data_IF_220424585904
#
_entry.id   IF_220424585904
#
_cell.length_a   1.000
_cell.length_b   1.000
_cell.length_c   1.000
_cell.angle_alpha   90.00
_cell.angle_beta   90.00
_cell.angle_gamma   90.00
#
_symmetry.space_group_name_H-M   'P 1'
#
loop_
_entity.id
_entity.type
_entity.pdbx_description
1 polymer ?
#
# COMPACT_ATOMS: atom_id res chain seq x y z
N UNK A 1 61.49 37.79 -73.55
CA UNK A 1 61.85 38.18 -75.14
C UNK A 1 62.79 36.38 -75.29
N UNK A 2 62.09 35.94 -76.52
CA UNK A 2 62.14 34.26 -76.59
C UNK A 2 63.59 34.13 -77.59
N UNK A 3 64.50 33.49 -77.60
CA UNK A 3 65.54 33.32 -78.56
C UNK A 3 65.71 32.94 -79.77
N UNK A 4 65.50 33.96 -80.31
CA UNK A 4 65.18 34.05 -82.14
C UNK A 4 66.61 35.13 -82.56
N UNK A 5 67.11 35.75 -81.45
CA UNK A 5 68.45 36.31 -81.49
C UNK A 5 69.51 35.73 -81.27
N UNK A 6 70.86 35.48 -81.16
CA UNK A 6 72.01 35.43 -80.74
C UNK A 6 73.33 36.55 -81.19
N UNK A 7 73.66 37.07 -79.79
CA UNK A 7 74.68 38.30 -80.10
C UNK A 7 74.07 39.55 -81.23
N UNK A 8 72.70 39.76 -81.19
CA UNK A 8 72.18 40.84 -81.79
C UNK A 8 72.19 40.29 -82.90
N UNK A 9 72.64 39.34 -83.37
CA UNK A 9 71.58 38.92 -85.28
C UNK A 9 70.73 37.43 -85.06
N UNK A 10 69.49 38.01 -86.02
CA UNK A 10 68.93 36.97 -86.05
C UNK A 10 69.02 35.61 -86.76
N UNK A 11 68.38 34.44 -85.84
CA UNK A 11 68.63 33.52 -85.99
C UNK A 11 67.95 32.85 -87.67
N UNK A 12 68.92 32.29 -88.18
CA UNK A 12 68.54 31.62 -89.82
C UNK A 12 68.26 30.23 -90.14
N UNK A 13 67.66 29.63 -90.60
CA UNK A 13 67.83 28.62 -91.68
C UNK A 13 67.27 27.71 -90.26
N UNK A 14 67.78 26.48 -90.24
CA UNK A 14 67.59 25.54 -88.95
C UNK A 14 67.87 26.12 -87.44
N UNK A 15 68.90 27.12 -87.50
CA UNK A 15 69.16 27.45 -86.11
C UNK A 15 67.98 28.34 -85.47
N UNK A 16 67.01 28.96 -86.51
CA UNK A 16 65.70 29.47 -85.80
C UNK A 16 64.62 28.56 -85.95
N UNK A 17 64.49 27.52 -86.34
CA UNK A 17 63.63 26.45 -86.78
C UNK A 17 63.87 25.69 -85.23
N UNK A 18 65.20 25.54 -84.78
CA UNK A 18 65.63 25.12 -83.42
C UNK A 18 65.44 25.99 -82.51
N UNK A 19 65.56 27.18 -82.36
CA UNK A 19 65.40 28.33 -81.40
C UNK A 19 63.96 28.79 -81.58
N UNK A 20 62.87 28.38 -82.37
CA UNK A 20 61.42 28.48 -82.25
C UNK A 20 61.02 27.26 -81.24
N UNK A 21 61.43 25.99 -81.50
CA UNK A 21 61.33 24.55 -81.31
C UNK A 21 61.51 24.57 -79.30
N UNK A 22 62.59 25.34 -79.15
CA UNK A 22 62.61 25.15 -77.80
C UNK A 22 62.15 26.57 -76.80
N UNK A 23 61.85 27.19 -77.58
CA UNK A 23 61.23 28.38 -76.97
C UNK A 23 59.75 28.28 -76.63
N UNK A 24 58.96 27.26 -77.32
CA UNK A 24 58.23 26.39 -77.47
C UNK A 24 58.07 25.71 -76.56
N UNK A 25 58.91 24.63 -75.97
CA UNK A 25 58.84 23.80 -74.84
C UNK A 25 59.20 24.99 -74.08
N UNK A 26 59.77 26.30 -73.61
CA UNK A 26 59.93 26.49 -72.51
C UNK A 26 58.56 27.28 -72.27
N UNK A 27 58.19 27.82 -72.83
CA UNK A 27 56.49 28.13 -72.98
C UNK A 27 55.50 27.01 -71.85
N UNK A 28 55.79 25.71 -72.64
CA UNK A 28 55.03 24.83 -72.48
C UNK A 28 55.63 24.88 -70.72
N UNK A 29 56.67 24.48 -70.43
CA UNK A 29 57.51 24.03 -69.01
C UNK A 29 56.45 25.62 -68.51
N UNK A 30 56.98 26.38 -68.42
CA UNK A 30 56.58 27.43 -68.10
C UNK A 30 54.89 27.65 -67.61
N UNK A 31 54.34 26.75 -68.36
CA UNK A 31 52.59 26.95 -68.35
C UNK A 31 52.54 25.17 -67.66
N UNK A 32 53.07 24.39 -67.82
CA UNK A 32 53.24 23.42 -66.68
C UNK A 32 53.68 23.16 -65.38
N UNK A 33 54.35 24.31 -65.23
CA UNK A 33 54.45 24.19 -63.55
C UNK A 33 53.79 25.37 -63.29
N UNK A 34 53.55 26.46 -63.50
CA UNK A 34 52.53 27.03 -63.32
C UNK A 34 51.01 26.60 -62.41
N UNK A 35 50.26 25.46 -63.76
CA UNK A 35 49.60 24.67 -63.62
C UNK A 35 49.75 23.74 -62.51
N UNK A 36 50.59 22.94 -62.29
CA UNK A 36 50.95 22.39 -61.67
C UNK A 36 51.06 22.51 -60.13
N UNK A 37 51.60 23.93 -59.79
CA UNK A 37 52.06 24.47 -58.39
C UNK A 37 50.58 25.22 -58.27
N UNK A 38 49.65 25.97 -59.43
CA UNK A 38 48.44 26.27 -58.93
C UNK A 38 47.38 25.02 -58.16
N UNK A 39 47.46 23.44 -58.72
CA UNK A 39 46.75 22.53 -58.72
C UNK A 39 47.12 22.46 -57.56
N UNK A 40 48.53 21.82 -56.86
CA UNK A 40 49.02 21.57 -55.74
C UNK A 40 48.73 22.98 -54.86
N UNK A 41 48.68 23.82 -54.99
CA UNK A 41 48.17 24.85 -53.79
C UNK A 41 46.68 24.92 -53.36
N UNK A 42 45.88 24.69 -54.69
CA UNK A 42 44.78 25.08 -54.54
C UNK A 42 44.03 23.87 -53.81
N UNK A 43 44.22 22.61 -54.11
CA UNK A 43 43.88 21.15 -53.16
C UNK A 43 44.75 20.84 -52.47
N UNK A 44 46.08 20.73 -52.63
CA UNK A 44 46.83 20.31 -51.46
C UNK A 44 47.64 21.14 -50.13
N UNK A 45 47.33 22.76 -50.33
CA UNK A 45 47.26 23.32 -49.45
C UNK A 45 46.07 24.23 -49.25
N UNK A 46 45.46 24.71 -49.69
CA UNK A 46 44.03 25.92 -49.55
C UNK A 46 42.86 24.65 -49.34
N UNK A 47 42.76 23.64 -49.44
CA UNK A 47 41.66 22.70 -49.90
C UNK A 47 40.47 22.82 -50.46
N UNK A 48 40.66 23.91 -51.43
CA UNK A 48 39.85 23.68 -52.41
C UNK A 48 39.57 22.96 -53.92
N UNK A 49 39.03 22.14 -53.01
CA UNK A 49 38.82 20.85 -53.52
C UNK A 49 38.02 20.62 -55.42
N UNK A 50 38.75 20.43 -56.32
CA UNK A 50 37.70 19.98 -57.21
C UNK A 50 38.94 21.14 -58.18
N UNK A 51 40.47 21.66 -58.24
CA UNK A 51 41.38 22.08 -59.00
C UNK A 51 41.64 21.17 -60.14
N UNK A 52 42.32 21.83 -61.14
CA UNK A 52 42.38 20.51 -62.58
C UNK A 52 43.26 21.45 -63.15
N UNK A 53 45.11 20.71 -63.40
CA UNK A 53 45.73 21.23 -64.28
C UNK A 53 45.67 21.17 -65.70
N UNK A 54 45.35 22.64 -66.81
CA UNK A 54 45.05 22.59 -68.08
C UNK A 54 46.24 22.96 -68.88
N UNK A 55 47.44 22.30 -69.50
CA UNK A 55 48.47 22.58 -70.02
C UNK A 55 48.03 22.76 -71.70
N UNK A 56 48.42 23.54 -72.33
CA UNK A 56 47.05 23.81 -73.88
C UNK A 56 48.48 22.97 -74.19
N UNK A 57 48.77 22.54 -75.35
CA UNK A 57 49.74 20.99 -76.24
C UNK A 57 50.17 20.44 -75.29
N UNK A 58 49.82 19.87 -74.52
CA UNK A 58 50.59 18.87 -73.46
C UNK A 58 50.88 17.50 -74.19
N UNK A 59 51.72 17.01 -74.57
CA UNK A 59 51.76 15.83 -75.26
C UNK A 59 53.14 15.14 -74.84
N UNK A 60 52.88 13.68 -75.31
CA UNK A 60 53.92 12.70 -73.88
C UNK A 60 53.84 12.75 -72.56
N UNK A 61 55.20 12.59 -72.37
CA UNK A 61 55.24 12.82 -70.74
C UNK A 61 54.69 13.66 -70.22
N UNK A 62 54.71 15.05 -70.74
CA UNK A 62 53.79 16.27 -70.10
C UNK A 62 52.40 15.91 -70.19
N UNK A 63 51.94 14.94 -70.65
CA UNK A 63 50.28 14.82 -70.61
C UNK A 63 50.32 13.82 -69.85
N UNK A 64 51.36 12.74 -69.52
CA UNK A 64 50.97 11.68 -68.90
C UNK A 64 50.97 12.31 -67.25
N UNK A 65 52.30 13.41 -67.12
CA UNK A 65 51.97 13.74 -65.72
C UNK A 65 50.95 14.75 -65.54
N UNK A 66 50.29 15.75 -66.60
CA UNK A 66 49.48 16.37 -66.11
C UNK A 66 48.02 15.56 -65.91
N UNK A 67 47.83 14.35 -66.65
CA UNK A 67 46.94 13.87 -66.39
C UNK A 67 46.81 12.56 -64.73
N UNK A 68 47.99 12.39 -64.64
CA UNK A 68 48.25 11.55 -62.99
C UNK A 68 47.87 13.28 -62.32
N UNK A 69 48.77 14.45 -62.27
CA UNK A 69 47.88 15.56 -61.46
C UNK A 69 46.11 15.53 -61.05
N UNK A 70 45.95 15.26 -62.42
CA UNK A 70 44.66 15.34 -62.20
C UNK A 70 43.59 14.11 -61.84
N UNK A 71 44.21 13.00 -61.62
CA UNK A 71 43.93 11.92 -61.38
C UNK A 71 44.22 12.47 -59.95
N UNK A 72 45.13 12.19 -59.06
CA UNK A 72 45.19 12.57 -58.04
C UNK A 72 44.37 14.00 -57.40
N UNK A 73 44.18 14.91 -58.06
CA UNK A 73 43.45 15.50 -57.20
C UNK A 73 41.81 15.60 -57.40
N UNK A 74 41.27 14.73 -58.48
CA UNK A 74 40.00 14.24 -58.54
C UNK A 74 40.30 13.55 -57.45
N UNK A 75 41.22 12.07 -57.04
CA UNK A 75 40.82 11.46 -55.96
C UNK A 75 40.68 11.74 -54.77
N UNK A 76 42.19 12.74 -54.33
CA UNK A 76 41.75 13.25 -53.33
C UNK A 76 40.24 14.41 -52.86
N UNK A 77 40.18 15.08 -53.84
CA UNK A 77 38.56 15.96 -54.30
C UNK A 77 37.66 14.75 -53.27
N UNK A 78 37.31 13.90 -54.50
CA UNK A 78 36.13 13.24 -53.94
C UNK A 78 36.22 12.14 -52.77
N UNK A 79 37.12 11.73 -52.05
CA UNK A 79 38.03 11.44 -51.11
C UNK A 79 37.44 12.08 -49.95
N UNK A 80 37.87 13.76 -49.65
CA UNK A 80 37.80 14.23 -48.72
C UNK A 80 36.61 15.14 -48.67
N UNK A 81 35.76 15.05 -49.73
CA UNK A 81 34.75 15.86 -49.61
C UNK A 81 33.30 14.88 -49.30
N UNK A 82 33.36 13.40 -49.69
CA UNK A 82 32.95 12.57 -49.51
C UNK A 82 33.38 12.19 -47.66
N UNK A 83 34.02 12.39 -47.53
CA UNK A 83 34.60 12.06 -45.75
C UNK A 83 33.83 13.33 -44.71
N UNK A 84 34.32 14.58 -45.36
CA UNK A 84 33.03 15.83 -44.92
C UNK A 84 31.79 15.72 -45.15
N UNK A 85 31.29 15.04 -45.98
CA UNK A 85 29.38 14.98 -45.80
C UNK A 85 29.35 14.04 -45.16
N UNK A 86 29.77 12.91 -44.72
CA UNK A 86 29.57 11.93 -43.88
C UNK A 86 29.50 11.99 -42.63
N UNK A 87 30.65 13.17 -42.21
CA UNK A 87 31.09 13.60 -41.02
C UNK A 87 30.35 14.93 -40.45
N UNK A 88 29.97 15.39 -41.31
CA UNK A 88 28.52 16.59 -41.50
C UNK A 88 27.39 16.04 -40.71
N UNK A 89 26.59 14.80 -41.77
CA UNK A 89 25.51 14.05 -41.44
C UNK A 89 25.60 13.76 -40.04
N UNK A 90 27.00 13.30 -39.57
CA UNK A 90 26.62 12.25 -37.85
C UNK A 90 27.00 13.58 -37.39
N UNK A 91 27.66 14.42 -37.32
CA UNK A 91 27.72 15.66 -36.58
C UNK A 91 25.50 16.41 -36.62
N UNK A 92 25.05 16.01 -37.55
CA UNK A 92 23.90 16.22 -37.65
C UNK A 92 22.97 15.61 -37.03
N UNK A 93 23.21 14.20 -36.91
CA UNK A 93 22.95 13.21 -35.91
C UNK A 93 21.95 12.10 -36.91
N UNK A 94 22.13 12.22 -38.52
CA UNK A 94 22.00 11.23 -39.68
C UNK A 94 23.00 10.42 -39.50
N UNK A 95 22.78 9.08 -38.70
CA UNK A 95 23.91 7.78 -38.97
C UNK A 95 23.49 6.85 -40.02
N UNK A 96 22.64 7.63 -40.88
CA UNK A 96 22.34 6.74 -42.62
C UNK A 96 23.33 6.70 -43.08
N UNK A 97 24.15 7.42 -43.14
CA UNK A 97 25.19 8.15 -44.38
C UNK A 97 26.63 7.72 -44.03
N UNK A 98 27.26 6.69 -45.17
CA UNK A 98 28.38 6.12 -44.83
C UNK A 98 29.19 6.93 -46.22
N UNK A 99 30.81 6.16 -45.85
CA UNK A 99 31.63 6.86 -46.89
C UNK A 99 31.56 5.69 -47.85
N UNK A 100 31.02 5.71 -48.97
CA UNK A 100 31.18 5.19 -50.17
C UNK A 100 32.22 4.98 -51.18
N UNK A 101 32.39 5.88 -51.55
CA UNK A 101 34.14 6.24 -52.40
C UNK A 101 34.87 4.97 -52.49
N UNK A 102 35.42 4.70 -53.76
CA UNK A 102 36.31 3.56 -54.15
C UNK A 102 37.41 4.38 -53.57
N UNK A 103 38.11 3.91 -52.12
CA UNK A 103 39.50 4.04 -51.45
C UNK A 103 40.59 3.26 -51.35
N UNK A 104 41.70 3.23 -51.49
CA UNK A 104 42.75 1.95 -51.52
C UNK A 104 44.06 3.42 -49.91
N UNK A 105 44.47 2.27 -49.32
CA UNK A 105 45.72 2.47 -48.51
C UNK A 105 45.59 2.97 -47.59
N UNK A 106 45.94 3.94 -46.71
CA UNK A 106 45.58 4.92 -45.58
C UNK A 106 44.19 5.19 -45.38
N UNK A 107 43.66 5.82 -47.10
CA UNK A 107 41.90 6.38 -47.09
C UNK A 107 41.54 5.55 -46.92
N UNK A 108 41.50 3.81 -47.30
CA UNK A 108 40.54 3.02 -47.20
C UNK A 108 40.30 2.67 -45.53
N UNK A 109 41.88 2.77 -44.91
CA UNK A 109 41.82 2.35 -43.19
C UNK A 109 40.86 3.94 -42.74
N UNK A 110 41.17 4.76 -42.81
CA UNK A 110 40.10 6.19 -42.68
C UNK A 110 38.54 6.04 -42.61
N UNK A 111 38.29 5.25 -43.97
CA UNK A 111 36.65 5.40 -44.31
C UNK A 111 36.32 4.15 -43.36
N UNK A 112 37.14 2.83 -43.27
CA UNK A 112 36.32 1.75 -42.49
C UNK A 112 36.39 1.93 -41.11
N UNK A 113 37.36 2.88 -40.82
CA UNK A 113 37.76 3.84 -39.26
C UNK A 113 36.05 4.77 -39.27
N UNK A 114 36.03 5.56 -40.02
CA UNK A 114 34.44 6.28 -39.96
C UNK A 114 33.23 5.48 -39.87
N UNK A 115 33.17 4.68 -40.67
CA UNK A 115 32.31 3.75 -40.75
C UNK A 115 32.03 2.99 -39.81
N UNK A 116 32.69 2.56 -38.84
CA UNK A 116 32.94 1.44 -37.87
C UNK A 116 32.28 2.54 -36.68
N UNK A 117 33.20 3.82 -36.62
CA UNK A 117 32.62 4.43 -35.74
C UNK A 117 31.04 5.10 -35.48
N UNK A 118 30.30 5.01 -37.45
CA UNK A 118 29.05 5.56 -37.62
C UNK A 118 27.97 4.42 -37.21
N UNK A 119 28.61 3.26 -37.58
CA UNK A 119 27.60 1.99 -37.36
C UNK A 119 27.63 1.43 -35.61
N UNK A 120 28.65 1.64 -35.05
CA UNK A 120 28.84 1.72 -33.31
C UNK A 120 27.51 3.12 -32.79
N UNK A 121 27.82 4.14 -33.39
CA UNK A 121 27.18 5.17 -33.07
C UNK A 121 25.17 5.18 -33.30
N UNK A 122 24.98 4.27 -34.35
CA UNK A 122 23.68 3.85 -34.88
C UNK A 122 22.95 2.56 -34.01
N UNK A 123 24.05 1.59 -33.96
CA UNK A 123 23.77 1.05 -32.63
C UNK A 123 23.60 1.01 -31.56
N UNK A 124 24.48 2.11 -30.73
CA UNK A 124 24.19 2.37 -29.04
C UNK A 124 22.52 3.66 -29.67
N UNK A 125 22.54 4.42 -30.92
CA UNK A 125 20.84 5.27 -30.36
C UNK A 125 19.78 4.32 -30.41
N UNK A 126 20.14 3.11 -31.31
CA UNK A 126 18.88 2.26 -31.48
C UNK A 126 18.54 1.34 -30.13
N UNK A 127 19.89 1.20 -29.76
CA UNK A 127 19.76 0.41 -28.20
C UNK A 127 18.97 1.33 -27.46
N UNK A 128 19.98 2.54 -26.91
CA UNK A 128 19.40 3.30 -25.70
C UNK A 128 17.73 3.70 -26.27
N UNK A 129 16.96 3.85 -27.70
CA UNK A 129 15.98 4.27 -27.48
C UNK A 129 14.93 2.89 -27.41
N UNK A 130 15.31 1.89 -27.50
CA UNK A 130 14.84 0.72 -27.10
C UNK A 130 14.56 0.49 -25.42
N UNK A 131 15.36 0.31 -25.06
CA UNK A 131 15.68 0.36 -23.41
C UNK A 131 14.88 1.22 -23.03
N UNK A 132 14.62 2.33 -23.21
CA UNK A 132 14.56 3.53 -22.96
C UNK A 132 12.84 3.72 -22.96
N UNK A 133 12.20 3.06 -24.02
CA UNK A 133 11.10 2.60 -23.94
C UNK A 133 10.46 1.15 -23.67
N UNK A 134 11.06 0.30 -23.71
CA UNK A 134 11.05 -0.63 -22.52
C UNK A 134 10.94 -1.06 -21.24
N UNK A 135 11.59 -0.30 -21.00
CA UNK A 135 11.83 -0.09 -19.38
C UNK A 135 11.15 0.97 -19.26
N UNK A 136 11.54 2.30 -19.71
CA UNK A 136 10.35 3.26 -19.36
C UNK A 136 9.10 4.01 -19.48
N UNK A 137 8.73 3.29 -20.60
CA UNK A 137 7.18 3.63 -21.09
C UNK A 137 6.27 1.94 -21.35
N UNK A 138 6.85 1.29 -21.68
CA UNK A 138 5.91 -0.48 -22.03
C UNK A 138 6.28 -0.93 -20.51
N UNK A 139 6.78 -0.46 -19.52
CA UNK A 139 6.90 -0.98 -18.28
C UNK A 139 7.49 -2.33 -18.30
N UNK A 140 7.94 -2.88 -19.26
CA UNK A 140 9.10 -4.33 -19.48
C UNK A 140 10.55 -4.53 -18.95
N UNK A 141 9.95 -4.27 -17.31
CA UNK A 141 11.23 -4.51 -16.95
C UNK A 141 12.69 -5.53 -17.32
N UNK A 142 13.61 -5.48 -16.98
CA UNK A 142 14.87 -6.24 -17.67
C UNK A 142 15.26 -5.94 -18.92
N UNK A 143 15.11 -5.12 -19.53
CA UNK A 143 15.21 -5.02 -20.88
C UNK A 143 16.80 -3.88 -20.83
N UNK A 144 18.00 -4.88 -21.63
CA UNK A 144 19.30 -4.19 -21.14
C UNK A 144 20.04 -3.84 -22.90
N UNK A 145 20.48 -2.79 -22.92
CA UNK A 145 21.26 -2.29 -24.45
C UNK A 145 22.14 -3.79 -24.46
N UNK A 146 22.21 -3.98 -26.04
CA UNK A 146 23.52 -4.62 -26.29
C UNK A 146 23.91 -4.45 -27.23
N UNK A 147 25.51 -3.65 -27.33
CA UNK A 147 26.09 -3.06 -28.49
C UNK A 147 27.14 -4.02 -28.59
N UNK A 148 27.69 -4.58 -29.70
CA UNK A 148 28.38 -5.18 -30.35
C UNK A 148 29.97 -4.66 -30.73
N UNK A 149 31.07 -4.96 -30.10
CA UNK A 149 32.23 -4.51 -30.51
C UNK A 149 32.47 -3.19 -29.97
N UNK A 150 31.75 -2.29 -28.80
CA UNK A 150 32.44 -1.20 -28.36
C UNK A 150 33.43 -1.89 -27.31
N UNK A 151 34.49 -0.47 -27.16
CA UNK A 151 34.95 -0.10 -26.10
C UNK A 151 34.84 0.71 -25.97
N UNK A 152 36.05 1.13 -24.44
CA UNK A 152 36.12 2.34 -24.23
C UNK A 152 34.90 3.03 -23.94
N UNK A 153 35.20 4.58 -24.02
CA UNK A 153 33.39 5.22 -23.91
C UNK A 153 32.59 4.29 -24.18
N UNK A 154 32.42 4.18 -25.48
CA UNK A 154 31.10 3.24 -25.55
C UNK A 154 30.62 2.15 -24.64
N UNK A 155 31.36 1.82 -24.54
CA UNK A 155 31.17 0.41 -23.79
C UNK A 155 31.16 0.93 -22.17
N UNK A 156 31.30 1.99 -21.35
CA UNK A 156 30.95 3.08 -20.19
C UNK A 156 29.50 3.51 -20.19
N UNK A 157 29.20 4.11 -21.71
CA UNK A 157 27.67 4.33 -21.86
C UNK A 157 27.20 2.93 -21.61
N UNK A 158 26.82 1.78 -22.54
CA UNK A 158 25.92 0.76 -22.89
C UNK A 158 25.81 0.32 -21.03
N UNK A 159 27.23 0.35 -20.53
CA UNK A 159 26.82 -0.50 -18.75
C UNK A 159 26.03 0.10 -18.54
N UNK A 160 26.14 1.98 -18.46
CA UNK A 160 25.58 2.61 -17.40
C UNK A 160 24.43 2.64 -17.37
N UNK A 161 23.67 2.72 -18.80
CA UNK A 161 22.04 2.37 -19.56
C UNK A 161 21.82 1.21 -18.81
N UNK A 162 22.96 -0.21 -19.02
CA UNK A 162 22.25 -1.39 -18.55
C UNK A 162 22.13 -0.97 -16.84
N UNK A 163 22.81 -0.12 -16.33
CA UNK A 163 22.86 0.21 -14.51
C UNK A 163 21.48 0.69 -14.27
N UNK A 164 21.02 1.42 -15.28
CA UNK A 164 20.31 2.33 -14.93
C UNK A 164 18.74 1.44 -14.89
N UNK A 165 19.23 0.89 -16.06
CA UNK A 165 17.73 -0.49 -16.49
C UNK A 165 17.52 -1.47 -15.22
N UNK A 166 18.39 -1.84 -14.93
CA UNK A 166 18.49 -3.06 -13.88
C UNK A 166 18.24 -2.32 -12.32
N UNK A 167 18.80 -0.72 -12.02
CA UNK A 167 18.32 -0.63 -11.08
C UNK A 167 16.70 -0.15 -10.82
N UNK A 168 16.17 0.17 -11.64
CA UNK A 168 14.85 0.80 -12.23
C UNK A 168 13.87 -0.56 -12.60
N UNK A 169 14.36 -1.84 -12.75
CA UNK A 169 13.89 -2.91 -13.21
C UNK A 169 13.77 -3.48 -11.50
N UNK A 170 14.51 -3.47 -10.70
CA UNK A 170 14.84 -4.06 -8.95
C UNK A 170 13.69 -3.72 -8.40
N UNK A 171 14.13 -1.99 -8.33
CA UNK A 171 13.11 -1.23 -7.51
C UNK A 171 11.82 -1.60 -7.80
N UNK A 172 11.69 -1.67 -8.88
CA UNK A 172 9.71 -1.20 -9.13
C UNK A 172 9.68 -2.51 -8.87
N UNK A 173 9.75 -3.63 -9.55
CA UNK A 173 9.39 -5.59 -9.18
C UNK A 173 9.61 -5.34 -7.71
N UNK A 174 10.20 -4.92 -6.72
CA UNK A 174 10.08 -5.26 -5.47
C UNK A 174 9.28 -4.60 -4.58
N UNK A 175 8.97 -3.19 -5.21
CA UNK A 175 7.43 -2.62 -4.68
C UNK A 175 6.38 -3.08 -5.56
N UNK A 176 6.37 -3.92 -6.41
CA UNK A 176 5.26 -4.59 -6.70
C UNK A 176 5.37 -5.94 -6.18
N UNK A 177 5.86 -6.89 -5.65
CA UNK A 177 5.97 -7.88 -4.92
C UNK A 177 5.39 -7.64 -3.55
N UNK A 178 5.56 -6.16 -3.20
CA UNK A 178 5.41 -6.30 -1.81
C UNK A 178 3.89 -5.37 -1.72
N UNK A 179 3.55 -4.88 -2.64
CA UNK A 179 2.36 -4.15 -2.73
C UNK A 179 1.41 -5.59 -3.09
N UNK A 180 1.38 -6.34 -3.85
CA UNK A 180 0.84 -7.22 -4.36
C UNK A 180 0.65 -8.29 -2.59
N UNK A 181 1.48 -8.59 -2.08
CA UNK A 181 1.59 -9.19 -0.97
C UNK A 181 1.04 -8.72 -0.21
N UNK A 182 0.77 -7.11 0.51
CA UNK A 182 0.12 -6.79 1.28
C UNK A 182 -1.34 -6.75 0.87
N UNK A 183 -1.66 -6.99 -0.26
CA UNK A 183 -3.09 -6.41 -1.22
C UNK A 183 -3.83 -8.44 -1.33
N UNK A 184 -3.01 -9.11 -0.78
CA UNK A 184 -3.33 -10.27 -0.23
C UNK A 184 -3.13 -10.28 1.11
N UNK A 185 -2.82 -9.33 2.01
CA UNK A 185 -3.17 -9.79 3.66
C UNK A 185 -1.87 -9.93 4.19
N UNK A 186 -0.48 -10.67 3.13
CA UNK A 186 0.43 -11.03 3.66
C UNK A 186 1.31 -9.81 4.18
N UNK A 187 1.33 -9.03 5.63
CA UNK A 187 2.13 -8.15 6.09
C UNK A 187 3.11 -8.04 6.66
N UNK A 188 3.36 -9.61 6.39
CA UNK A 188 5.02 -9.85 6.82
C UNK A 188 6.50 -9.15 5.74
N UNK A 189 5.96 -8.98 4.69
CA UNK A 189 6.58 -8.38 4.08
C UNK A 189 6.79 -6.84 3.71
N UNK A 190 8.34 -6.71 3.51
CA UNK A 190 8.28 -5.55 3.47
C UNK A 190 10.08 -5.25 2.41
N UNK A 191 9.56 -3.84 1.47
CA UNK A 191 10.74 -3.68 0.78
C UNK A 191 12.14 -3.81 1.64
N UNK A 192 12.72 -4.32 0.90
CA UNK A 192 14.48 -5.02 1.64
C UNK A 192 15.56 -3.75 0.63
N UNK A 193 15.06 -3.75 -0.65
CA UNK A 193 16.48 -3.36 -1.56
C UNK A 193 16.68 -2.14 -1.02
N UNK A 194 18.44 -2.15 -1.50
CA UNK A 194 18.99 -0.73 -1.07
C UNK A 194 18.54 0.40 -2.22
N UNK A 195 17.96 1.53 -2.18
CA UNK A 195 17.43 2.62 -2.48
C UNK A 195 17.82 3.78 -2.48
N UNK A 196 17.75 4.79 -2.92
CA UNK A 196 18.65 6.64 -2.41
C UNK A 196 17.49 7.25 -3.20
N UNK A 197 17.24 8.95 -2.62
CA UNK A 197 16.44 9.46 -3.23
C UNK A 197 15.00 9.19 -2.65
N UNK A 198 14.33 9.92 -3.86
CA UNK A 198 12.68 9.56 -4.29
C UNK A 198 12.23 8.39 -3.76
N UNK A 199 13.15 7.05 -4.64
CA UNK A 199 13.05 5.29 -4.21
C UNK A 199 13.12 5.25 -2.65
N UNK A 200 13.94 5.78 -1.92
CA UNK A 200 14.12 5.54 -0.72
C UNK A 200 12.87 6.13 0.29
N UNK A 201 12.38 7.30 -0.28
CA UNK A 201 11.05 7.86 -0.03
C UNK A 201 9.33 7.03 -0.03
N UNK A 202 9.76 6.69 -1.04
CA UNK A 202 8.58 5.82 -1.89
C UNK A 202 8.97 4.11 -0.62
N UNK A 203 9.47 3.53 -0.78
CA UNK A 203 10.06 2.48 0.25
C UNK A 203 9.85 2.73 1.71
N UNK A 204 10.07 3.70 2.25
CA UNK A 204 10.08 4.25 3.94
C UNK A 204 8.48 4.31 3.70
N UNK A 205 7.56 5.41 2.91
CA UNK A 205 6.56 5.36 2.93
C UNK A 205 5.40 4.02 2.93
N UNK A 206 5.83 2.94 1.98
CA UNK A 206 5.13 1.80 1.63
C UNK A 206 5.69 0.89 3.44
N UNK A 207 6.48 0.90 3.34
CA UNK A 207 6.74 -0.04 4.80
C UNK A 207 6.30 0.81 5.86
N UNK A 208 6.38 1.83 6.13
CA UNK A 208 5.57 2.83 7.11
C UNK A 208 4.30 1.78 7.49
N UNK A 209 3.31 2.18 5.89
CA UNK A 209 2.23 1.46 5.61
C UNK A 209 1.40 0.15 6.11
N UNK A 210 3.41 -0.70 5.62
CA UNK A 210 2.77 -2.54 6.21
C UNK A 210 2.19 -2.34 7.95
N UNK A 211 3.30 -1.26 8.44
CA UNK A 211 3.59 -1.51 9.67
C UNK A 211 2.57 -1.08 10.31
N UNK A 212 1.67 0.40 10.03
CA UNK A 212 0.15 0.49 10.17
C UNK A 212 -1.04 -0.55 10.40
N UNK A 213 -0.60 -1.39 9.34
CA UNK A 213 -1.72 -2.15 8.81
C UNK A 213 -1.28 -3.77 9.80
N UNK A 214 -0.17 -4.04 9.71
CA UNK A 214 0.37 -5.07 10.89
C UNK A 214 -0.23 -4.88 12.26
N UNK A 215 0.67 -3.67 12.66
CA UNK A 215 -0.05 -3.23 14.03
C UNK A 215 -1.44 -3.32 14.23
N UNK A 216 -2.12 -2.30 13.04
CA UNK A 216 -3.93 -2.42 13.38
C UNK A 216 -4.53 -3.85 13.48
N UNK A 217 -3.88 -5.17 12.30
CA UNK A 217 -4.67 -5.89 12.29
C UNK A 217 -3.82 -6.79 13.67
N UNK A 218 -3.19 -6.37 14.38
CA UNK A 218 -2.68 -7.49 15.63
C UNK A 218 -3.49 -6.64 16.85
N UNK A 219 -3.77 -5.41 16.74
CA UNK A 219 -4.93 -4.91 17.81
C UNK A 219 -6.18 -5.25 17.65
N UNK A 220 -6.82 -5.28 16.42
CA UNK A 220 -7.91 -5.89 16.44
C UNK A 220 -8.23 -7.25 16.84
N UNK A 221 -7.50 -8.25 16.34
CA UNK A 221 -7.17 -9.41 16.69
C UNK A 221 -6.93 -9.66 18.33
N UNK A 222 -6.32 -8.98 18.75
CA UNK A 222 -6.24 -8.98 20.40
C UNK A 222 -7.76 -8.20 21.10
N UNK A 223 -8.08 -7.47 20.39
CA UNK A 223 -9.56 -6.76 21.56
C UNK A 223 -10.31 -7.26 20.92
N UNK A 224 -10.65 -8.05 20.10
CA UNK A 224 -11.88 -8.80 19.93
C UNK A 224 -11.51 -10.40 20.16
N UNK A 225 -10.07 -10.76 20.63
CA UNK A 225 -9.58 -12.11 21.66
C UNK A 225 -10.50 -11.98 22.87
N UNK A 226 -9.66 -10.72 23.89
CA UNK A 226 -10.17 -10.10 25.02
C UNK A 226 -11.30 -9.97 25.36
N UNK A 227 -12.15 -8.93 24.38
CA UNK A 227 -13.38 -8.35 24.94
C UNK A 227 -14.35 -9.53 24.57
N UNK A 228 -14.14 -10.04 23.25
CA UNK A 228 -15.60 -10.54 22.53
C UNK A 228 -15.14 -12.37 23.22
N UNK A 229 -13.94 -12.86 23.28
CA UNK A 229 -14.07 -13.48 23.47
C UNK A 229 -13.56 -14.31 25.38
N UNK A 230 -12.34 -13.99 25.68
CA UNK A 230 -11.82 -14.13 26.72
C UNK A 230 -12.76 -13.20 28.21
N UNK A 231 -13.76 -12.31 27.57
CA UNK A 231 -14.62 -11.61 28.46
C UNK A 231 -13.96 -11.20 29.31
N UNK A 232 -12.31 -10.56 28.73
CA UNK A 232 -11.55 -9.44 29.49
C UNK A 232 -11.55 -8.34 29.52
N UNK A 233 -12.91 -7.56 30.02
CA UNK A 233 -13.50 -6.31 29.44
C UNK A 233 -12.37 -4.75 30.07
N UNK A 234 -12.57 -3.86 28.87
CA UNK A 234 -11.93 -2.63 29.17
C UNK A 234 -10.54 -2.92 28.36
N UNK A 235 -10.11 -3.94 27.40
CA UNK A 235 -9.28 -4.00 26.92
C UNK A 235 -9.84 -2.92 25.37
N UNK A 236 -8.91 -2.15 25.08
CA UNK A 236 -8.21 -0.73 24.13
C UNK A 236 -7.73 -1.40 22.71
N UNK A 237 -7.44 -1.13 21.92
CA UNK A 237 -6.53 -0.63 20.80
C UNK A 237 -6.40 0.17 20.62
N UNK A 238 -4.55 -0.29 20.50
CA UNK A 238 -3.35 0.90 20.65
C UNK A 238 -2.58 1.02 19.65
N UNK A 239 -3.02 1.42 18.20
CA UNK A 239 -2.01 1.46 17.10
C UNK A 239 -1.43 2.97 17.04
N UNK A 240 -0.05 2.67 17.12
CA UNK A 240 1.19 4.23 17.07
C UNK A 240 0.41 4.80 15.58
N UNK A 241 0.72 6.09 15.77
CA UNK A 241 0.90 6.76 14.34
C UNK A 241 -0.40 6.94 13.05
N UNK A 242 -1.52 6.45 13.71
CA UNK A 242 -2.23 6.00 12.71
C UNK A 242 -2.89 7.93 12.75
N UNK A 243 -3.68 8.25 11.69
CA UNK A 243 -4.18 8.92 10.91
C UNK A 243 -5.33 9.03 10.19
N UNK A 244 -6.15 9.67 9.78
CA UNK A 244 -7.59 9.50 9.21
C UNK A 244 -8.23 8.62 9.86
N UNK A 245 -8.57 7.42 8.40
CA UNK A 245 -9.62 6.61 8.32
C UNK A 245 -8.70 5.40 9.35
N UNK A 246 -7.28 5.17 9.64
CA UNK A 246 -6.91 4.40 10.73
C UNK A 246 -7.28 4.78 11.97
N UNK A 247 -7.47 5.95 12.08
CA UNK A 247 -7.47 6.46 13.46
C UNK A 247 -9.10 6.31 13.62
N UNK A 248 -10.21 6.65 12.76
CA UNK A 248 -11.13 6.91 12.66
C UNK A 248 -11.54 5.08 12.96
N UNK A 249 -10.91 3.68 12.37
CA UNK A 249 -11.22 2.69 12.63
C UNK A 249 -11.35 2.48 14.09
N UNK A 250 -9.77 2.83 14.50
CA UNK A 250 -9.41 2.50 15.73
C UNK A 250 -10.62 2.86 17.20
N UNK A 251 -10.62 3.83 16.75
CA UNK A 251 -11.63 4.67 17.88
C UNK A 251 -13.40 3.71 17.39
N UNK A 252 -13.27 3.55 16.57
CA UNK A 252 -14.75 2.11 16.25
C UNK A 252 -14.84 1.22 17.41
N UNK A 253 -13.41 0.50 16.96
CA UNK A 253 -12.82 -0.36 17.91
C UNK A 253 -13.22 -0.41 19.40
N UNK A 254 -12.73 0.75 19.38
CA UNK A 254 -12.21 1.63 21.28
C UNK A 254 -13.95 1.45 21.71
N UNK A 255 -14.93 2.21 20.72
CA UNK A 255 -15.40 2.70 21.32
C UNK A 255 -16.91 1.32 21.34
N UNK A 256 -16.87 0.63 20.50
CA UNK A 256 -17.21 -0.84 20.55
C UNK A 256 -17.11 -1.47 21.91
N UNK A 257 -15.32 -1.56 22.13
CA UNK A 257 -14.74 -2.78 23.20
C UNK A 257 -15.68 -1.75 24.50
N UNK A 258 -15.40 -0.67 24.48
CA UNK A 258 -15.46 -0.05 25.58
C UNK A 258 -17.34 0.23 26.40
N UNK A 259 -18.06 0.05 24.88
CA UNK A 259 -19.51 -0.07 25.07
C UNK A 259 -19.97 -0.97 25.65
N UNK A 260 -19.22 -2.69 25.18
CA UNK A 260 -19.26 -3.81 25.83
C UNK A 260 -18.80 -3.97 27.00
N UNK A 261 -18.15 -3.22 27.51
CA UNK A 261 -17.52 -3.84 28.44
C UNK A 261 -18.12 -2.86 29.93
N UNK A 262 -19.12 -1.87 29.44
CA UNK A 262 -19.50 -0.81 30.08
C UNK A 262 -20.96 -1.54 30.50
N UNK A 263 -21.86 -2.02 29.58
CA UNK A 263 -22.80 -3.06 29.21
C UNK A 263 -22.91 -4.17 30.39
N UNK A 264 -21.81 -5.30 29.50
CA UNK A 264 -21.13 -6.41 30.68
C UNK A 264 -20.96 -5.85 32.24
N UNK A 265 -20.39 -4.80 32.89
CA UNK A 265 -19.91 -4.46 33.98
C UNK A 265 -21.32 -4.01 34.76
N UNK A 266 -21.95 -3.40 34.17
CA UNK A 266 -23.18 -3.26 34.80
C UNK A 266 -24.45 -4.15 34.99
N UNK A 267 -24.78 -4.90 34.08
CA UNK A 267 -25.60 -6.30 34.54
C UNK A 267 -24.88 -6.87 35.61
N UNK A 268 -23.73 -7.24 35.62
CA UNK A 268 -23.37 -7.90 36.29
C UNK A 268 -22.77 -7.17 37.79
N UNK A 269 -22.78 -5.70 37.80
CA UNK A 269 -22.97 -5.34 39.40
C UNK A 269 -24.44 -5.38 39.66
N UNK A 270 -25.26 -5.47 38.90
CA UNK A 270 -26.82 -5.89 39.32
C UNK A 270 -26.97 -6.48 40.03
N UNK A 271 -26.94 -7.68 38.89
CA UNK A 271 -27.15 -9.05 39.17
C UNK A 271 -26.49 -9.94 40.36
N UNK A 272 -24.94 -9.57 40.84
CA UNK A 272 -24.33 -9.12 41.93
C UNK A 272 -25.56 -8.65 43.10
N UNK A 273 -25.82 -7.69 43.21
CA UNK A 273 -26.26 -7.05 44.26
C UNK A 273 -27.92 -7.76 44.35
N UNK A 274 -28.38 -8.24 43.60
CA UNK A 274 -29.68 -8.80 43.75
C UNK A 274 -29.30 -10.18 44.26
N UNK A 275 -28.03 -11.57 43.93
CA UNK A 275 -27.79 -12.22 44.63
C UNK A 275 -26.98 -12.10 46.13
N UNK A 276 -26.37 -10.63 46.52
CA UNK A 276 -26.70 -10.51 48.41
C UNK A 276 -27.40 -9.69 48.74
N UNK A 277 -28.94 -9.88 48.18
CA UNK A 277 -30.25 -9.28 48.61
C UNK A 277 -30.52 -8.08 48.53
N UNK A 278 -29.27 -7.04 47.88
CA UNK A 278 -29.75 -5.65 47.59
C UNK A 278 -30.51 -5.53 46.20
N UNK A 279 -31.90 -5.66 46.45
CA UNK A 279 -32.89 -5.03 45.27
C UNK A 279 -33.21 -3.69 45.06
N UNK A 280 -32.12 -2.48 45.94
CA UNK A 280 -32.13 -1.50 45.03
C UNK A 280 -32.13 -0.95 43.67
N UNK A 281 -30.74 -1.74 43.60
CA UNK A 281 -29.91 -1.59 42.19
C UNK A 281 -30.80 -1.80 41.28
N UNK A 282 -30.99 -1.23 40.07
CA UNK A 282 -31.45 -1.46 38.66
C UNK A 282 -30.39 -1.24 37.70
N UNK A 283 -29.93 -1.58 36.72
CA UNK A 283 -29.32 -1.22 35.34
C UNK A 283 -30.13 0.01 35.18
N UNK A 284 -29.34 0.98 35.25
CA UNK A 284 -29.61 2.63 34.26
C UNK A 284 -29.25 3.27 33.15
N UNK A 285 -27.68 2.40 32.77
CA UNK A 285 -27.08 2.83 31.35
C UNK A 285 -27.57 2.88 30.47
N UNK A 286 -27.74 3.87 29.35
CA UNK A 286 -28.68 3.90 28.03
C UNK A 286 -27.78 2.70 27.21
N UNK A 287 -28.96 1.84 26.68
CA UNK A 287 -28.46 0.63 25.78
C UNK A 287 -29.60 0.41 25.22
N UNK A 288 -29.53 0.02 23.66
CA UNK A 288 -30.40 -0.68 22.79
C UNK A 288 -30.36 -1.57 21.93
N UNK A 289 -31.04 -2.04 21.56
CA UNK A 289 -31.33 -3.48 21.13
C UNK A 289 -31.29 -4.56 21.72
N UNK A 290 -31.16 -5.48 21.59
CA UNK A 290 -30.87 -6.61 22.59
C UNK A 290 -30.23 -6.05 24.06
N UNK A 291 -29.39 -5.69 24.08
CA UNK A 291 -29.02 -4.89 25.47
C UNK A 291 -30.10 -4.26 26.08
N UNK A 292 -31.17 -3.75 25.69
CA UNK A 292 -31.94 -3.01 26.19
C UNK A 292 -32.89 -3.82 26.96
N UNK A 293 -33.63 -4.69 25.46
CA UNK A 293 -34.33 -6.15 25.94
C UNK A 293 -33.56 -6.94 27.08
N UNK A 294 -32.64 -6.86 27.52
CA UNK A 294 -31.76 -7.66 28.46
C UNK A 294 -32.25 -6.87 29.87
N UNK A 295 -31.70 -5.67 30.10
CA UNK A 295 -32.00 -4.61 30.74
C UNK A 295 -33.12 -4.31 31.16
N UNK A 296 -34.04 -4.32 29.95
CA UNK A 296 -35.63 -4.37 30.99
C UNK A 296 -35.97 -5.66 31.39
N UNK A 297 -35.79 -7.10 31.18
CA UNK A 297 -35.97 -8.32 31.77
C UNK A 297 -35.38 -8.27 33.06
N UNK A 298 -34.25 -7.99 33.31
CA UNK A 298 -33.27 -8.20 34.61
C UNK A 298 -34.27 -6.99 35.36
N UNK A 299 -34.37 -5.68 35.12
CA UNK A 299 -35.16 -4.79 35.57
C UNK A 299 -36.38 -5.44 36.51
N UNK A 300 -37.01 -5.69 35.52
CA UNK A 300 -38.35 -6.38 35.82
C UNK A 300 -38.41 -7.59 36.41
N UNK A 301 -37.38 -8.26 36.35
CA UNK A 301 -37.07 -9.66 37.96
C UNK A 301 -36.55 -9.19 39.10
N UNK A 302 -35.81 -7.90 39.26
CA UNK A 302 -35.47 -6.81 40.77
C UNK A 302 -36.64 -6.40 40.99
N UNK A 303 -37.95 -5.92 40.11
CA UNK A 303 -39.09 -5.33 40.59
C UNK A 303 -39.86 -6.66 41.49
N UNK A 304 -40.04 -7.72 40.41
CA UNK A 304 -40.65 -8.58 40.66
C UNK A 304 -40.49 -9.40 42.53
N UNK A 305 -38.60 -9.47 42.54
CA UNK A 305 -38.19 -9.69 43.62
C UNK A 305 -38.55 -8.60 44.97
N UNK A 306 -38.18 -7.94 44.59
CA UNK A 306 -38.47 -6.35 46.01
C UNK A 306 -39.98 -6.40 46.30
N UNK A 307 -40.95 -6.94 45.09
CA UNK A 307 -42.15 -6.82 45.65
C UNK A 307 -42.90 -7.86 46.23
N UNK A 308 -42.05 -9.00 46.06
CA UNK A 308 -42.41 -10.86 46.78
C UNK A 308 -41.89 -9.98 48.54
N UNK A 309 -40.21 -9.26 48.00
CA UNK A 309 -39.73 -9.47 49.67
C UNK A 309 -39.94 -8.90 50.63
N UNK A 310 -40.91 -7.71 50.13
CA UNK A 310 -41.73 -6.68 50.90
C UNK A 310 -43.10 -7.04 51.33
N UNK A 311 -43.88 -7.70 50.68
CA UNK A 311 -44.92 -8.58 50.46
C UNK A 311 -45.02 -9.74 51.56
N UNK A 312 -43.82 -10.65 51.61
CA UNK A 312 -43.74 -11.83 52.47
C UNK A 312 -43.21 -11.23 53.77
N UNK A 313 -42.50 -9.89 53.60
CA UNK A 313 -42.16 -9.37 55.37
C UNK A 313 -43.07 -8.70 55.95
N UNK A 314 -44.26 -7.96 54.99
CA UNK A 314 -45.29 -7.42 55.78
C UNK A 314 -46.76 -8.15 56.04
N UNK A 315 -46.71 -9.75 55.34
CA UNK A 315 -47.72 -10.87 55.72
C UNK A 315 -47.13 -11.51 56.73
N UNK A 316 -46.10 -11.49 57.17
CA UNK A 316 -45.16 -12.48 58.52
C UNK A 316 -45.15 -11.31 59.44
N UNK A 317 -44.88 -10.06 59.19
CA UNK A 317 -45.39 -8.79 60.41
C UNK A 317 -46.63 -9.26 60.90
N UNK A 318 -48.01 -8.64 60.24
CA UNK A 318 -49.01 -8.94 60.17
C UNK A 318 -49.26 -9.97 61.37
N UNK A 319 -49.49 -11.15 60.75
CA UNK A 319 -49.85 -12.53 60.67
C UNK A 319 -49.16 -12.68 61.85
N UNK A 320 -48.22 -12.85 61.88
CA UNK A 320 -47.33 -13.68 63.03
C UNK A 320 -46.43 -12.42 63.96
N UNK A 321 -46.23 -11.31 64.05
CA UNK A 321 -45.83 -10.68 64.98
C UNK A 321 -46.93 -9.83 65.73
N UNK A 322 -48.04 -8.82 64.62
CA UNK A 322 -48.70 -7.70 65.18
C UNK A 322 -49.99 -8.98 65.51
N UNK A 323 -50.81 -9.87 65.08
CA UNK A 323 -51.95 -10.41 65.40
C UNK A 323 -52.63 -9.93 64.37
N UNK A 324 -52.83 -8.91 63.67
CA UNK A 324 -53.64 -8.43 62.38
C UNK A 324 -53.79 -10.12 61.45
N UNK A 325 -54.80 -10.73 62.44
CA UNK A 325 -55.00 -12.26 61.06
C UNK A 325 -55.85 -11.68 59.96
N UNK A 326 -56.02 -12.24 59.07
CA UNK A 326 -56.55 -12.11 57.26
C UNK A 326 -55.27 -11.15 56.02
N UNK A 327 -54.16 -11.09 57.31
CA UNK A 327 -53.32 -10.59 55.96
C UNK A 327 -52.43 -11.69 54.56
N UNK A 328 -52.40 -11.07 53.52
CA UNK A 328 -52.70 -11.83 52.36
C UNK A 328 -51.53 -11.15 51.65
N UNK A 329 -50.56 -11.96 51.09
CA UNK A 329 -49.77 -11.25 49.98
C UNK A 329 -50.39 -11.53 48.14
N UNK A 330 -50.45 -10.51 48.29
CA UNK A 330 -50.75 -9.85 46.86
C UNK A 330 -49.41 -9.29 46.10
N UNK A 331 -48.68 -10.39 45.14
CA UNK A 331 -47.53 -9.92 44.23
C UNK A 331 -47.99 -9.74 42.43
N UNK A 332 -48.11 -8.12 42.22
CA UNK A 332 -48.66 -8.24 40.42
C UNK A 332 -47.32 -8.68 39.55
N UNK A 333 -47.81 -9.65 39.17
CA UNK A 333 -46.86 -9.77 37.74
C UNK A 333 -46.03 -11.01 37.56
N UNK A 334 -46.56 -11.62 38.63
CA UNK A 334 -45.99 -12.81 38.76
C UNK A 334 -46.82 -14.05 38.67
N UNK A 335 -45.56 -15.31 37.58
CA UNK A 335 -46.33 -16.50 37.10
C UNK A 335 -44.92 -17.33 37.94
N UNK A 336 -45.07 -18.57 37.15
CA UNK A 336 -44.13 -19.92 37.94
C UNK A 336 -44.26 -20.10 39.18
N UNK A 337 -43.01 -20.24 39.43
CA UNK A 337 -42.56 -20.31 40.84
C UNK A 337 -42.69 -18.85 41.76
N UNK A 338 -42.67 -18.07 41.41
CA UNK A 338 -43.06 -16.85 42.00
C UNK A 338 -44.20 -16.45 42.66
N UNK A 339 -45.34 -17.56 41.49
CA UNK A 339 -46.87 -17.50 41.89
C UNK A 339 -47.26 -18.22 42.91
N UNK A 340 -46.48 -20.06 42.95
CA UNK A 340 -46.43 -21.03 43.91
C UNK A 340 -46.08 -20.63 45.32
N UNK A 341 -44.77 -19.54 44.85
CA UNK A 341 -44.46 -19.09 46.42
C UNK A 341 -45.32 -17.95 47.63
N UNK A 342 -46.05 -17.23 46.52
CA UNK A 342 -46.94 -16.37 46.79
C UNK A 342 -48.33 -17.06 47.79
N UNK A 343 -49.00 -18.02 46.49
CA UNK A 343 -50.00 -18.92 47.25
C UNK A 343 -49.78 -19.77 48.60
N UNK A 344 -48.24 -20.17 48.65
CA UNK A 344 -47.76 -21.03 49.57
C UNK A 344 -47.76 -19.93 51.23
N UNK A 345 -47.55 -18.72 50.84
CA UNK A 345 -47.33 -17.87 52.17
C UNK A 345 -48.86 -17.44 52.50
N UNK A 346 -49.71 -17.17 51.53
CA UNK A 346 -51.10 -17.15 51.30
C UNK A 346 -52.07 -18.01 52.44
N UNK A 347 -51.34 -19.34 51.65
CA UNK A 347 -52.04 -20.70 52.44
C UNK A 347 -51.47 -20.46 54.25
N UNK A 348 -50.18 -20.27 53.91
CA UNK A 348 -49.93 -20.63 55.69
C UNK A 348 -50.89 -19.54 56.51
N UNK A 349 -50.78 -18.06 55.94
CA UNK A 349 -50.91 -16.70 56.49
C UNK A 349 -52.60 -17.16 56.68
N UNK A 350 -53.62 -17.82 56.02
CA UNK A 350 -54.88 -17.94 55.85
C UNK A 350 -55.43 -19.23 57.16
N UNK A 351 -54.29 -20.18 56.91
CA UNK A 351 -54.18 -21.20 58.13
C UNK A 351 -53.93 -20.70 59.61
N UNK A 352 -53.08 -20.24 59.95
CA UNK A 352 -52.46 -19.05 61.02
C UNK A 352 -53.65 -18.49 61.50
N UNK A 353 -54.64 -17.66 60.65
CA UNK A 353 -55.65 -16.73 60.78
C UNK A 353 -56.69 -17.43 61.00
N UNK A 354 -57.16 -18.84 60.66
CA UNK A 354 -58.53 -19.27 61.18
C UNK A 354 -58.03 -20.18 62.19
N UNK A 355 -56.95 -20.87 62.53
CA UNK A 355 -56.60 -21.56 63.89
C UNK A 355 -56.87 -20.63 65.35
N UNK A 356 -55.70 -19.26 64.86
CA UNK A 356 -56.03 -18.61 65.81
C UNK A 356 -57.25 -18.03 65.93
N UNK A 357 -58.40 -17.64 65.20
CA UNK A 357 -59.57 -17.08 64.98
C UNK A 357 -60.55 -18.16 65.69
N UNK A 358 -60.45 -18.98 65.78
CA UNK A 358 -61.68 -20.32 66.22
C UNK A 358 -61.03 -20.48 68.06
N UNK A 359 -59.64 -20.28 68.04
CA UNK A 359 -59.50 -20.91 69.57
C UNK A 359 -59.46 -19.71 70.57
N UNK A 360 -59.81 -18.30 69.82
CA UNK A 360 -59.98 -17.02 70.57
C UNK A 360 -61.33 -17.18 70.12
N UNK A 361 -62.52 -17.26 69.46
CA UNK A 361 -63.67 -17.61 69.95
C UNK A 361 -64.20 -18.54 70.65
N UNK A 362 -63.66 -19.81 71.03
CA UNK A 362 -63.64 -20.16 71.91
C UNK A 362 -63.64 -20.14 73.41
N UNK A 363 -62.69 -19.49 73.54
CA UNK A 363 -61.39 -19.11 74.50
C UNK A 363 -62.59 -17.66 75.37
N UNK A 364 -62.94 -17.15 74.07
CA UNK A 364 -63.81 -15.81 74.43
C UNK A 364 -65.31 -16.70 74.69
N UNK A 365 -66.32 -17.39 74.00
CA UNK A 365 -67.30 -18.27 74.78
C UNK A 365 -67.32 -18.67 76.02
N UNK A 366 -66.19 -19.59 76.14
CA UNK A 366 -65.70 -20.35 77.45
C UNK A 366 -65.68 -18.94 78.67
N UNK A 367 -64.84 -17.52 78.74
CA UNK A 367 -65.03 -16.80 79.76
C UNK A 367 -65.88 -15.91 79.64
N UNK A 368 -66.58 -15.85 78.85
CA UNK A 368 -68.60 -15.40 78.88
C UNK A 368 -69.67 -16.26 79.51
N UNK A 369 -68.75 -17.81 80.03
CA UNK A 369 -70.20 -18.51 80.68
C UNK A 369 -70.43 -19.36 79.52
N UNK A 370 -70.16 -19.41 78.23
CA UNK A 370 -71.21 -20.56 77.30
C UNK A 370 -69.69 -21.40 76.94
N UNK A 371 -70.49 -22.54 77.66
CA UNK A 371 -69.63 -23.80 77.38
C UNK A 371 -69.81 -24.95 76.24
N UNK A 372 -70.79 -24.20 75.61
CA UNK A 372 -71.49 -25.13 74.41
C UNK A 372 -70.74 -25.27 73.27
N UNK A 373 -69.89 -24.18 72.91
CA UNK A 373 -68.82 -24.01 71.60
C UNK A 373 -67.33 -24.97 72.46
N UNK A 374 -67.34 -25.50 71.18
CA UNK A 374 -65.55 -26.58 70.79
C UNK A 374 -64.95 -25.73 69.93
N UNK A 375 -63.67 -25.63 69.62
CA UNK A 375 -62.61 -25.97 68.17
C UNK A 375 -63.29 -26.94 67.46
N UNK A 376 -63.37 -26.66 66.50
CA UNK A 376 -63.80 -28.24 65.27
C UNK A 376 -62.98 -28.05 64.20
N UNK A 377 -62.15 -26.65 63.63
CA UNK A 377 -61.36 -26.42 62.80
C UNK A 377 -60.61 -27.52 62.99
N UNK A 378 -59.99 -27.84 61.28
CA UNK A 378 -58.86 -29.50 61.37
C UNK A 378 -57.63 -28.75 61.42
N UNK A 379 -56.97 -29.40 62.36
CA UNK A 379 -55.27 -29.13 62.68
C UNK A 379 -54.73 -29.99 63.08
N UNK A 380 -53.26 -29.93 62.84
CA UNK A 380 -52.33 -31.11 62.98
C UNK A 380 -51.20 -30.22 63.73
N UNK A 381 -50.63 -31.57 64.27
CA UNK A 381 -49.33 -30.82 64.99
C UNK A 381 -49.76 -30.23 66.41
N UNK A 382 -48.59 -29.30 67.26
CA UNK A 382 -49.07 -29.06 68.04
C UNK A 382 -50.18 -27.77 68.31
N UNK A 383 -50.50 -27.67 67.18
CA UNK A 383 -52.35 -26.38 66.84
C UNK A 383 -53.29 -27.89 67.17
N UNK A 384 -53.39 -29.12 67.24
CA UNK A 384 -54.24 -29.95 67.16
C UNK A 384 -54.13 -30.40 68.66
N UNK A 385 -52.57 -30.31 69.46
CA UNK A 385 -52.36 -30.47 71.07
C UNK A 385 -53.33 -29.39 72.05
N UNK A 386 -53.01 -28.22 71.25
CA UNK A 386 -53.59 -27.28 71.65
C UNK A 386 -55.52 -27.12 71.58
N UNK A 387 -55.96 -27.20 70.63
CA UNK A 387 -57.32 -27.66 70.05
C UNK A 387 -58.05 -28.68 71.19
N UNK A 388 -57.42 -29.33 71.61
CA UNK A 388 -57.78 -30.55 72.12
C UNK A 388 -57.90 -30.41 73.72
N UNK A 389 -56.52 -29.52 74.47
CA UNK A 389 -56.44 -28.93 75.68
C UNK A 389 -57.27 -28.09 75.88
N UNK A 390 -57.67 -27.51 74.80
CA UNK A 390 -59.37 -26.10 75.30
C UNK A 390 -60.31 -26.96 75.40
N UNK A 391 -60.82 -28.10 74.50
CA UNK A 391 -61.86 -28.41 74.32
C UNK A 391 -61.67 -28.96 75.58
N UNK A 392 -60.77 -30.05 76.23
CA UNK A 392 -60.90 -30.93 77.40
C UNK A 392 -60.72 -29.73 78.66
N UNK A 393 -60.67 -28.39 78.42
CA UNK A 393 -61.00 -27.59 79.80
C UNK A 393 -62.47 -26.85 79.72
N UNK A 394 -62.92 -27.04 78.43
CA UNK A 394 -64.23 -26.37 78.09
C UNK A 394 -65.05 -27.67 79.04
N UNK A 395 -65.02 -29.14 78.47
CA UNK A 395 -65.68 -30.18 78.81
C UNK A 395 -65.82 -30.22 80.79
N UNK A 396 -64.64 -29.94 81.10
CA UNK A 396 -64.36 -30.39 82.83
C UNK A 396 -64.94 -28.91 83.39
N UNK A 397 -64.99 -27.57 82.92
CA UNK A 397 -65.08 -26.79 83.40
C UNK A 397 -66.71 -26.56 82.82
N UNK A 398 -67.69 -27.52 82.03
CA UNK A 398 -69.37 -27.42 82.00
C UNK A 398 -69.74 -28.94 82.85
N UNK A 399 -68.94 -29.29 83.85
CA UNK A 399 -69.06 -30.99 84.64
C UNK A 399 -69.33 -30.24 86.03
#
# INVERSE_FOLDING_TARGET
SMMVEIDGRPLRGEFLRIGKIVNTMVEQLASFTSEVTRVAREVGTEGKLGGQARVRGAAGTWKDLTDNVNAMATNLTSQVRNIAEVTTAVASGDLSKKITVDVKGEILELKNTINTMVDQLNSFASEVTRVAREVGTEGKLGGQARVEGVGGTWKDLTDSVNLMAANLTGQVRNIADVTTAVALGDLSKKITVDVKGEILELKSTINTMVDQLNSFAGEVTRVAREVGTEGKLGGQAQVRGVAGTWKDLTDNVNSMAANLTGQVRNIAEVTTAVALGDLSKKITVDVKGEILELKNTINTMVDQLNSFASEVTRVAREVGTEGKLGGQAEVRGVGGTWKDLTDNVNLMAANLTGQVRNIADVTTAVARGDLSKKITVDVKGEILELKNTVNTMVDQLNS
#
